data_IF_427491418206
#
_entry.id   IF_427491418206
#
_cell.length_a   1.000
_cell.length_b   1.000
_cell.length_c   1.000
_cell.angle_alpha   90.00
_cell.angle_beta   90.00
_cell.angle_gamma   90.00
#
_symmetry.space_group_name_H-M   'P 1'
#
loop_
_entity.id
_entity.type
_entity.pdbx_description
1 polymer ?
#
# COMPACT_ATOMS: atom_id res chain seq x y z
N UNK A 1 -69.21 -22.83 -28.47
CA UNK A 1 -68.13 -22.23 -27.72
C UNK A 1 -66.86 -22.56 -27.81
N UNK A 2 -66.40 -22.12 -28.84
CA UNK A 2 -65.35 -22.76 -29.02
C UNK A 2 -64.03 -21.47 -30.00
N UNK A 3 -62.69 -21.49 -29.63
CA UNK A 3 -62.13 -20.53 -29.99
C UNK A 3 -61.00 -20.04 -28.83
N UNK A 4 -62.01 -18.88 -28.12
CA UNK A 4 -61.20 -17.83 -28.04
C UNK A 4 -60.52 -18.16 -26.28
N UNK A 5 -61.64 -19.10 -25.18
CA UNK A 5 -60.67 -19.20 -24.59
C UNK A 5 -59.66 -20.25 -24.19
N UNK A 6 -59.59 -21.15 -25.48
CA UNK A 6 -58.57 -22.03 -25.39
C UNK A 6 -56.85 -21.09 -25.40
N UNK A 7 -56.63 -19.72 -26.71
CA UNK A 7 -55.96 -19.63 -26.49
C UNK A 7 -55.32 -18.34 -25.24
N UNK A 8 -56.41 -17.91 -24.46
CA UNK A 8 -55.80 -17.09 -23.50
C UNK A 8 -55.53 -18.22 -22.52
N UNK A 9 -55.92 -19.68 -22.18
CA UNK A 9 -55.68 -20.75 -21.15
C UNK A 9 -53.95 -21.29 -21.49
N UNK A 10 -53.66 -20.93 -22.93
CA UNK A 10 -52.44 -21.43 -23.82
C UNK A 10 -51.38 -20.89 -23.38
N UNK A 11 -51.74 -19.35 -23.36
CA UNK A 11 -50.71 -18.42 -23.43
C UNK A 11 -50.29 -18.32 -21.33
N UNK A 12 -51.67 -18.20 -20.88
CA UNK A 12 -51.45 -18.38 -19.25
C UNK A 12 -50.92 -19.09 -18.81
N UNK A 13 -50.16 -20.71 -19.52
CA UNK A 13 -49.67 -21.91 -19.06
C UNK A 13 -48.01 -21.99 -19.66
N UNK A 14 -48.27 -20.70 -20.66
CA UNK A 14 -46.67 -20.77 -20.77
C UNK A 14 -45.90 -19.56 -20.55
N UNK A 15 -46.60 -18.84 -19.90
CA UNK A 15 -46.08 -17.22 -19.44
C UNK A 15 -46.13 -17.71 -17.74
N UNK A 16 -46.21 -18.78 -17.07
CA UNK A 16 -45.99 -18.98 -15.48
C UNK A 16 -44.47 -19.52 -15.80
N UNK A 17 -44.18 -20.71 -16.75
CA UNK A 17 -43.04 -21.34 -16.84
C UNK A 17 -41.74 -20.27 -16.85
N UNK A 18 -42.28 -19.45 -17.89
CA UNK A 18 -41.05 -18.47 -18.30
C UNK A 18 -40.79 -17.26 -17.09
N UNK A 19 -41.90 -16.98 -16.52
CA UNK A 19 -41.98 -16.67 -15.35
C UNK A 19 -40.70 -16.63 -14.15
N UNK A 20 -40.96 -18.32 -14.04
CA UNK A 20 -40.58 -19.13 -12.79
C UNK A 20 -38.91 -19.32 -13.36
N UNK A 21 -38.81 -19.62 -14.46
CA UNK A 21 -36.96 -19.45 -15.34
C UNK A 21 -36.39 -18.53 -15.56
N UNK A 22 -37.03 -17.25 -15.36
CA UNK A 22 -36.94 -16.00 -15.09
C UNK A 22 -36.41 -15.52 -13.68
N UNK A 23 -37.18 -16.02 -12.78
CA UNK A 23 -36.81 -15.75 -10.94
C UNK A 23 -35.73 -16.57 -10.68
N UNK A 24 -35.70 -18.35 -11.45
CA UNK A 24 -34.34 -19.11 -11.04
C UNK A 24 -32.90 -18.64 -11.73
N UNK A 25 -32.98 -17.49 -13.14
CA UNK A 25 -31.48 -17.60 -13.28
C UNK A 25 -31.08 -16.00 -12.55
N UNK A 26 -31.44 -16.04 -11.03
CA UNK A 26 -30.55 -14.56 -10.42
C UNK A 26 -30.00 -15.03 -9.55
N UNK A 27 -30.00 -16.30 -9.54
CA UNK A 27 -29.61 -16.91 -7.75
C UNK A 27 -28.04 -17.58 -8.37
N UNK A 28 -27.01 -16.51 -7.71
CA UNK A 28 -25.22 -16.26 -7.80
C UNK A 28 -25.11 -17.72 -6.79
N UNK A 29 -24.30 -18.76 -6.99
CA UNK A 29 -24.11 -19.65 -6.30
C UNK A 29 -22.83 -19.61 -5.05
N UNK A 30 -22.88 -19.51 -3.49
CA UNK A 30 -22.39 -20.18 -2.99
C UNK A 30 -22.05 -18.65 -2.18
N UNK A 31 -20.54 -18.84 -0.93
CA UNK A 31 -21.02 -17.72 -0.02
C UNK A 31 -20.80 -16.16 -0.20
N UNK A 32 -22.26 -15.44 0.68
CA UNK A 32 -21.89 -14.18 0.37
C UNK A 32 -21.05 -13.38 1.45
N UNK A 33 -20.07 -12.56 1.03
CA UNK A 33 -19.07 -11.90 2.21
C UNK A 33 -20.13 -11.29 3.49
N UNK A 34 -19.83 -11.59 4.94
CA UNK A 34 -20.12 -11.04 5.56
C UNK A 34 -18.88 -10.90 6.35
N UNK A 35 -19.24 -9.27 6.71
CA UNK A 35 -18.04 -8.91 7.43
C UNK A 35 -18.15 -8.99 9.23
N UNK A 36 -16.98 -9.93 9.49
CA UNK A 36 -16.53 -10.44 10.71
C UNK A 36 -16.83 -9.51 11.73
N UNK A 37 -17.67 -10.15 12.72
CA UNK A 37 -17.52 -9.14 13.75
C UNK A 37 -16.64 -9.51 14.83
N UNK A 38 -15.50 -8.79 14.79
CA UNK A 38 -14.32 -8.82 15.89
C UNK A 38 -14.33 -8.06 17.24
N UNK A 39 -14.30 -9.32 18.30
CA UNK A 39 -14.94 -8.45 19.96
C UNK A 39 -13.74 -7.92 20.33
N UNK A 40 -14.13 -6.25 20.17
CA UNK A 40 -12.95 -5.01 20.49
C UNK A 40 -13.22 -4.32 21.80
N UNK A 41 -12.25 -3.96 22.75
CA UNK A 41 -12.48 -3.25 23.88
C UNK A 41 -13.17 -1.90 23.34
N UNK A 42 -13.82 -1.49 24.24
CA UNK A 42 -14.74 -0.02 23.92
C UNK A 42 -13.76 1.17 24.66
N UNK A 43 -12.78 1.05 25.66
CA UNK A 43 -11.98 2.01 25.78
C UNK A 43 -10.25 1.22 26.05
N UNK A 44 -9.44 2.33 25.88
CA UNK A 44 -8.17 1.85 26.10
C UNK A 44 -8.05 1.02 27.71
N UNK A 45 -7.00 0.26 27.92
CA UNK A 45 -6.88 -0.12 29.64
C UNK A 45 -6.15 1.02 30.30
N UNK A 46 -6.57 1.80 31.10
CA UNK A 46 -6.21 2.27 31.90
C UNK A 46 -6.32 3.98 31.67
N UNK A 47 -7.16 4.08 30.87
CA UNK A 47 -7.70 5.64 30.37
C UNK A 47 -9.53 5.69 30.84
N UNK A 48 -9.59 6.88 31.31
CA UNK A 48 -10.72 7.63 31.95
C UNK A 48 -11.93 7.52 30.41
N UNK A 49 -12.91 6.77 29.79
CA UNK A 49 -13.63 6.80 28.94
C UNK A 49 -13.76 8.09 28.30
N UNK A 50 -12.77 8.12 27.23
CA UNK A 50 -13.20 9.25 26.12
C UNK A 50 -14.36 9.41 25.47
N UNK A 51 -14.87 10.70 25.69
CA UNK A 51 -16.22 11.09 24.86
C UNK A 51 -15.50 10.90 23.26
N UNK A 52 -16.51 9.97 22.82
CA UNK A 52 -16.09 9.90 21.31
C UNK A 52 -15.97 10.87 20.18
N UNK A 53 -14.56 10.78 20.41
CA UNK A 53 -13.83 11.87 19.76
C UNK A 53 -13.93 11.62 18.42
N UNK A 54 -13.84 13.10 17.35
CA UNK A 54 -14.62 12.57 15.83
C UNK A 54 -13.36 11.92 15.48
N UNK A 55 -13.57 11.08 14.73
CA UNK A 55 -12.61 10.06 14.08
C UNK A 55 -11.63 10.91 13.46
N UNK A 56 -10.08 10.04 14.38
CA UNK A 56 -8.62 11.32 14.14
C UNK A 56 -9.07 11.26 12.50
N UNK A 57 -8.41 12.79 11.96
CA UNK A 57 -8.05 13.06 10.79
C UNK A 57 -6.94 12.61 10.18
N UNK A 58 -6.25 11.12 10.63
CA UNK A 58 -5.29 10.43 10.37
C UNK A 58 -4.61 10.92 9.54
N UNK A 59 -5.30 11.51 7.82
CA UNK A 59 -4.46 11.53 7.00
C UNK A 59 -3.54 12.90 6.71
N UNK A 60 -3.78 13.59 7.58
CA UNK A 60 -2.55 14.90 7.61
C UNK A 60 -1.59 15.23 8.95
N UNK A 61 -1.75 13.96 10.03
CA UNK A 61 -1.21 13.71 11.46
C UNK A 61 0.03 14.38 11.39
N UNK A 62 0.76 14.64 10.99
CA UNK A 62 2.44 15.31 11.27
C UNK A 62 2.09 16.87 10.80
N UNK A 63 0.96 17.11 10.19
CA UNK A 63 0.59 18.86 10.16
C UNK A 63 0.78 19.61 11.77
N UNK A 64 0.13 18.34 12.87
CA UNK A 64 0.18 19.00 14.49
C UNK A 64 1.63 19.34 14.71
N UNK A 65 2.20 19.07 14.41
CA UNK A 65 3.83 18.76 14.62
C UNK A 65 4.23 20.82 14.40
N UNK A 66 4.02 21.22 13.48
CA UNK A 66 3.75 22.55 13.31
C UNK A 66 4.86 23.03 12.62
N UNK A 67 5.64 22.14 11.67
CA UNK A 67 6.65 21.92 10.96
C UNK A 67 6.90 21.98 9.47
N UNK A 68 7.06 23.50 9.07
CA UNK A 68 6.57 23.47 7.41
C UNK A 68 7.85 23.07 6.49
N UNK A 69 8.46 22.87 7.24
CA UNK A 69 9.81 21.94 6.04
C UNK A 69 9.45 20.74 6.21
N UNK A 70 8.99 19.85 7.43
CA UNK A 70 8.53 18.42 7.08
C UNK A 70 7.41 18.64 6.60
N UNK A 71 6.55 19.41 6.38
CA UNK A 71 5.28 19.58 5.32
C UNK A 71 5.41 19.26 4.20
N UNK A 72 6.52 19.74 3.77
CA UNK A 72 7.03 20.09 2.36
C UNK A 72 7.81 18.90 2.00
N UNK A 73 8.63 18.59 2.82
CA UNK A 73 9.10 16.98 2.10
C UNK A 73 7.95 16.01 2.53
N UNK A 74 7.37 15.98 3.19
CA UNK A 74 6.25 14.72 2.76
C UNK A 74 5.67 14.54 1.93
N UNK A 75 5.01 15.82 1.51
CA UNK A 75 4.31 16.45 0.17
C UNK A 75 5.74 16.00 -1.28
N UNK A 76 6.62 15.95 -1.14
CA UNK A 76 7.58 16.02 -1.97
C UNK A 76 8.07 14.58 -1.87
N UNK A 77 7.73 13.90 -0.66
CA UNK A 77 7.71 12.22 -0.50
C UNK A 77 6.48 11.27 -1.62
N UNK A 78 5.86 12.17 -1.34
CA UNK A 78 4.50 11.36 -1.69
C UNK A 78 4.50 11.41 -3.19
N UNK A 79 5.10 12.83 -3.80
CA UNK A 79 5.36 13.03 -5.03
C UNK A 79 6.16 11.95 -6.03
N UNK A 80 7.35 11.98 -5.03
CA UNK A 80 8.66 11.49 -5.58
C UNK A 80 9.15 9.75 -5.36
N UNK A 81 8.46 9.40 -3.94
CA UNK A 81 8.85 7.99 -3.94
C UNK A 81 8.52 7.03 -4.74
N UNK A 82 9.39 5.98 -5.32
CA UNK A 82 8.87 4.68 -6.05
C UNK A 82 7.90 3.40 -6.06
N UNK A 83 8.23 3.63 -4.09
CA UNK A 83 7.09 2.38 -3.75
C UNK A 83 6.10 3.36 -3.96
N UNK A 84 5.50 4.23 -3.66
CA UNK A 84 4.34 5.18 -3.93
C UNK A 84 3.82 4.90 -5.61
N UNK A 85 4.54 4.92 -6.30
CA UNK A 85 4.39 4.69 -7.57
C UNK A 85 4.07 3.20 -7.98
N UNK A 86 4.75 2.29 -7.37
CA UNK A 86 4.52 0.82 -7.59
C UNK A 86 3.29 0.99 -6.91
N UNK A 87 2.74 1.34 -6.13
CA UNK A 87 1.52 0.88 -5.41
C UNK A 87 -0.02 1.17 -6.41
N UNK A 88 0.65 2.47 -6.88
CA UNK A 88 -0.53 3.18 -8.01
C UNK A 88 -0.45 2.59 -9.15
N UNK A 89 0.63 1.73 -9.74
CA UNK A 89 0.76 0.95 -10.60
C UNK A 89 -0.51 -0.46 -10.74
N UNK A 90 -0.39 -0.87 -9.10
CA UNK A 90 -0.48 -2.33 -8.99
C UNK A 90 -2.25 -1.91 -9.06
N UNK A 91 -2.36 -0.61 -8.61
CA UNK A 91 -3.80 -0.48 -8.49
C UNK A 91 -4.46 -0.67 -10.30
N UNK A 92 -3.33 0.29 -10.98
CA UNK A 92 -4.31 0.75 -12.34
C UNK A 92 -4.07 -1.11 -12.82
N UNK A 93 -2.76 -1.93 -12.40
CA UNK A 93 -3.08 -3.54 -13.01
C UNK A 93 -4.62 -4.50 -12.54
N UNK A 94 -4.75 -3.79 -10.66
CA UNK A 94 -5.92 -4.81 -10.87
C UNK A 94 -7.22 -4.30 -11.07
N UNK A 95 -7.08 -3.13 -11.81
CA UNK A 95 -8.53 -2.36 -12.12
C UNK A 95 -8.36 -3.25 -13.67
N UNK A 96 -7.33 -3.14 -14.47
CA UNK A 96 -7.22 -3.91 -15.95
C UNK A 96 -8.10 -5.29 -15.25
N UNK A 97 -7.22 -5.96 -14.41
CA UNK A 97 -7.80 -7.75 -14.25
C UNK A 97 -9.45 -7.35 -13.59
N UNK A 98 -9.67 -6.76 -13.11
CA UNK A 98 -11.27 -6.46 -13.23
C UNK A 98 -12.07 -6.15 -13.99
N UNK A 99 -11.61 -5.28 -15.04
CA UNK A 99 -12.34 -5.46 -16.97
C UNK A 99 -12.05 -6.50 -17.44
N UNK A 100 -10.95 -7.31 -17.35
CA UNK A 100 -10.78 -8.17 -18.02
C UNK A 100 -11.83 -9.41 -17.85
N UNK A 101 -12.14 -9.40 -16.10
CA UNK A 101 -13.26 -10.32 -15.73
C UNK A 101 -14.68 -10.04 -15.71
N UNK A 102 -14.82 -8.63 -15.95
CA UNK A 102 -15.94 -7.95 -16.21
C UNK A 102 -16.30 -8.38 -17.94
N UNK A 103 -15.44 -8.17 -18.82
CA UNK A 103 -14.95 -8.98 -20.17
C UNK A 103 -16.27 -9.89 -20.27
N UNK A 104 -15.68 -10.89 -19.61
CA UNK A 104 -16.71 -12.32 -19.62
C UNK A 104 -18.04 -12.46 -19.40
N UNK A 105 -18.61 -11.47 -19.06
CA UNK A 105 -20.27 -11.61 -18.47
C UNK A 105 -21.00 -10.77 -20.12
N UNK A 106 -19.49 -10.63 -20.83
CA UNK A 106 -20.44 -10.22 -22.07
C UNK A 106 -19.91 -10.88 -23.51
N UNK A 107 -20.31 -11.10 -24.52
CA UNK A 107 -19.99 -12.22 -25.60
C UNK A 107 -18.48 -11.88 -26.21
N UNK A 108 -17.83 -12.92 -26.71
CA UNK A 108 -16.36 -12.67 -27.13
C UNK A 108 -16.42 -12.96 -29.22
N UNK A 109 -16.20 -11.82 -29.36
CA UNK A 109 -15.86 -12.16 -31.31
C UNK A 109 -14.72 -12.37 -31.74
N UNK A 110 -14.09 -13.46 -32.45
CA UNK A 110 -12.78 -13.59 -32.90
C UNK A 110 -12.92 -13.84 -34.09
N UNK A 111 -11.54 -13.39 -35.06
CA UNK A 111 -11.29 -13.59 -36.46
C UNK A 111 -10.69 -14.34 -36.80
N UNK A 112 -10.64 -15.01 -37.60
CA UNK A 112 -8.91 -16.12 -37.84
C UNK A 112 -8.83 -16.11 -39.55
N UNK A 113 -7.83 -16.43 -39.79
CA UNK A 113 -7.44 -16.29 -40.86
C UNK A 113 -5.96 -17.65 -40.89
N UNK A 114 -5.91 -18.59 -41.73
CA UNK A 114 -5.13 -19.39 -42.15
C UNK A 114 -4.56 -19.59 -43.63
N UNK A 115 -3.36 -19.99 -43.66
CA UNK A 115 -3.32 -20.46 -44.96
C UNK A 115 -2.03 -21.99 -45.13
N UNK A 116 -2.48 -22.71 -45.27
CA UNK A 116 -1.07 -24.03 -45.34
C UNK A 116 -0.87 -24.49 -46.52
N UNK A 117 -0.10 -25.05 -46.83
CA UNK A 117 0.64 -25.67 -47.83
C UNK A 117 0.96 -27.22 -47.84
N UNK A 118 -0.17 -27.95 -48.09
CA UNK A 118 0.07 -29.80 -47.85
C UNK A 118 0.78 -30.47 -49.56
N UNK A 119 1.52 -31.04 -49.14
CA UNK A 119 1.83 -31.60 -50.35
C UNK A 119 1.97 -33.47 -49.39
N UNK A 120 1.40 -34.27 -50.18
CA UNK A 120 1.06 -35.91 -49.71
C UNK A 120 2.67 -36.67 -50.25
N UNK A 121 2.87 -37.71 -49.31
CA UNK A 121 4.36 -38.59 -49.38
C UNK A 121 3.64 -39.06 -50.47
N UNK A 122 4.16 -39.73 -51.32
CA UNK A 122 3.88 -41.35 -51.96
C UNK A 122 4.36 -42.40 -50.94
N UNK A 123 4.79 -42.72 -49.79
CA UNK A 123 5.08 -43.87 -49.31
C UNK A 123 4.34 -43.99 -48.61
N UNK A 124 3.01 -43.56 -48.02
CA UNK A 124 2.17 -44.27 -47.13
C UNK A 124 0.81 -44.60 -47.68
N UNK A 125 0.37 -43.67 -49.15
CA UNK A 125 -1.04 -44.48 -49.64
C UNK A 125 -0.05 -45.23 -51.18
N UNK A 126 -0.74 -46.59 -51.48
CA UNK A 126 -0.65 -47.00 -52.65
C UNK A 126 -0.77 -46.41 -53.93
N UNK A 127 -0.92 -44.83 -54.16
CA UNK A 127 -1.23 -44.18 -54.96
C UNK A 127 -0.33 -43.09 -55.89
N UNK A 128 -0.37 -42.73 -56.84
CA UNK A 128 0.03 -41.00 -57.51
C UNK A 128 0.64 -40.37 -56.57
N UNK A 129 1.29 -39.47 -56.64
CA UNK A 129 1.61 -38.26 -55.80
C UNK A 129 1.04 -37.21 -55.96
N UNK A 130 0.61 -36.46 -55.30
CA UNK A 130 -0.49 -35.76 -55.57
C UNK A 130 0.42 -34.19 -55.52
N UNK A 131 -0.03 -32.93 -56.38
CA UNK A 131 0.96 -32.17 -56.26
C UNK A 131 0.36 -31.22 -54.86
N UNK A 132 1.41 -30.54 -54.79
CA UNK A 132 1.31 -29.58 -53.71
C UNK A 132 -0.04 -28.26 -53.25
N UNK A 133 -1.25 -28.54 -52.73
CA UNK A 133 -1.60 -27.65 -53.17
C UNK A 133 -2.20 -26.57 -51.30
N UNK A 134 -2.57 -25.53 -51.65
CA UNK A 134 -2.36 -24.28 -50.82
C UNK A 134 -4.07 -24.40 -50.34
N UNK A 135 -3.87 -24.59 -49.01
CA UNK A 135 -5.76 -24.27 -48.10
C UNK A 135 -5.37 -23.29 -47.51
N UNK A 136 -6.63 -21.83 -48.21
CA UNK A 136 -7.10 -20.88 -47.27
C UNK A 136 -8.14 -20.87 -46.74
N UNK A 137 -8.17 -20.11 -45.15
CA UNK A 137 -9.08 -20.52 -44.61
C UNK A 137 -9.05 -18.82 -43.85
N UNK A 138 -10.10 -18.40 -44.08
CA UNK A 138 -11.12 -17.38 -43.37
C UNK A 138 -12.29 -17.55 -42.55
N UNK A 139 -12.14 -17.42 -40.76
CA UNK A 139 -13.19 -17.49 -39.98
C UNK A 139 -13.68 -16.64 -39.29
N UNK A 140 -14.78 -16.53 -38.52
CA UNK A 140 -15.61 -15.30 -37.89
C UNK A 140 -16.40 -16.17 -36.60
N UNK A 141 -15.57 -16.51 -35.53
CA UNK A 141 -16.51 -17.11 -34.44
C UNK A 141 -17.33 -16.28 -33.37
N UNK A 142 -18.39 -16.59 -32.71
CA UNK A 142 -19.02 -15.72 -31.44
C UNK A 142 -19.25 -16.63 -30.73
N UNK A 143 -18.86 -16.29 -29.56
CA UNK A 143 -19.07 -17.62 -28.27
C UNK A 143 -19.44 -16.30 -26.92
N UNK A 144 -20.72 -16.79 -26.33
CA UNK A 144 -21.27 -16.20 -25.18
C UNK A 144 -21.74 -17.45 -24.33
N UNK A 145 -20.92 -17.27 -22.81
CA UNK A 145 -21.41 -18.32 -21.95
C UNK A 145 -23.11 -17.32 -21.35
N UNK A 146 -23.63 -18.73 -21.24
CA UNK A 146 -25.31 -18.05 -20.08
C UNK A 146 -24.74 -18.25 -18.74
N UNK A 147 -24.26 -17.23 -17.47
CA UNK A 147 -23.81 -17.27 -16.47
C UNK A 147 -24.93 -17.70 -15.70
N UNK A 148 -25.83 -19.11 -15.98
CA UNK A 148 -26.95 -19.48 -15.15
C UNK A 148 -26.51 -19.12 -13.41
N UNK A 149 -25.63 -19.86 -12.86
CA UNK A 149 -24.75 -20.21 -11.90
C UNK A 149 -24.02 -18.83 -11.14
N UNK A 150 -23.70 -18.23 -11.75
CA UNK A 150 -22.86 -16.77 -11.29
C UNK A 150 -21.59 -16.99 -11.34
N UNK A 151 -20.76 -18.09 -11.87
CA UNK A 151 -19.49 -17.71 -11.99
C UNK A 151 -18.69 -16.79 -12.49
N UNK A 152 -19.07 -16.23 -13.57
CA UNK A 152 -18.60 -14.96 -14.41
C UNK A 152 -18.68 -14.21 -13.38
N UNK A 153 -20.10 -13.65 -12.93
CA UNK A 153 -20.50 -13.05 -11.88
C UNK A 153 -19.10 -12.92 -10.26
N UNK A 154 -19.23 -14.14 -9.95
CA UNK A 154 -18.41 -14.29 -8.76
C UNK A 154 -16.55 -14.15 -9.27
N UNK A 155 -16.56 -14.14 -10.09
CA UNK A 155 -15.21 -13.79 -10.83
C UNK A 155 -14.87 -12.49 -10.80
N UNK A 156 -15.90 -11.86 -11.28
CA UNK A 156 -15.90 -9.85 -11.56
C UNK A 156 -15.90 -9.55 -9.73
N UNK A 157 -16.74 -9.94 -9.04
CA UNK A 157 -16.74 -9.84 -7.40
C UNK A 157 -15.71 -9.96 -6.80
N UNK A 158 -14.74 -10.86 -7.13
CA UNK A 158 -13.53 -11.04 -6.52
C UNK A 158 -12.73 -10.55 -7.23
N UNK A 159 -12.57 -9.89 -8.54
CA UNK A 159 -11.65 -8.94 -9.13
C UNK A 159 -11.55 -8.04 -8.42
N UNK A 160 -13.16 -7.28 -8.15
CA UNK A 160 -13.78 -6.37 -7.72
C UNK A 160 -12.78 -6.16 -6.50
N UNK A 161 -13.38 -6.59 -5.32
CA UNK A 161 -12.43 -6.86 -3.78
C UNK A 161 -10.96 -7.10 -3.92
N UNK A 162 -10.56 -7.54 -5.19
CA UNK A 162 -8.72 -7.34 -5.29
C UNK A 162 -8.41 -5.63 -5.54
N UNK A 163 -9.28 -5.22 -6.66
CA UNK A 163 -9.05 -4.04 -6.61
C UNK A 163 -9.00 -2.86 -5.45
N UNK A 164 -10.29 -3.16 -4.65
CA UNK A 164 -10.05 -2.65 -3.42
C UNK A 164 -9.50 -2.48 -2.19
N UNK A 165 -8.49 -3.92 -2.19
CA UNK A 165 -7.41 -4.22 -1.74
C UNK A 165 -6.18 -3.63 -2.47
N UNK A 166 -5.89 -3.22 -3.16
CA UNK A 166 -4.93 -2.45 -3.93
C UNK A 166 -4.75 -1.01 -3.63
N UNK A 167 -6.05 -0.71 -3.39
CA UNK A 167 -6.29 1.18 -3.24
C UNK A 167 -5.84 1.23 -1.61
N UNK A 168 -6.15 -0.02 -0.68
CA UNK A 168 -5.70 0.23 0.74
C UNK A 168 -3.97 -0.22 0.99
N UNK A 169 -3.50 -0.87 0.52
CA UNK A 169 -2.50 -1.18 0.18
C UNK A 169 -1.51 -0.07 -0.09
N UNK A 170 -2.00 0.90 -1.09
CA UNK A 170 -1.53 2.19 -1.27
C UNK A 170 -1.32 3.42 -0.11
N UNK A 171 -2.93 2.83 0.50
CA UNK A 171 -2.72 3.52 1.87
C UNK A 171 -1.68 3.20 2.68
N UNK A 172 -1.99 2.50 2.64
CA UNK A 172 -0.80 1.34 3.63
C UNK A 172 0.96 2.25 3.34
N UNK A 173 0.68 1.97 2.30
CA UNK A 173 2.32 2.45 1.92
C UNK A 173 2.64 4.13 1.79
N UNK A 174 1.63 4.72 1.75
CA UNK A 174 1.52 6.22 2.12
C UNK A 174 1.60 6.39 3.50
N UNK A 175 0.93 5.72 4.76
CA UNK A 175 1.11 5.75 5.69
C UNK A 175 2.24 5.42 6.40
N UNK A 176 2.61 4.46 6.17
CA UNK A 176 4.50 3.96 6.27
C UNK A 176 5.35 4.62 5.73
N UNK A 177 5.42 5.03 4.56
CA UNK A 177 5.86 6.14 3.73
C UNK A 177 6.06 7.83 5.00
N UNK A 178 5.00 8.23 5.43
CA UNK A 178 5.26 9.47 6.23
C UNK A 178 5.30 9.53 7.47
N UNK A 179 5.48 8.34 7.97
CA UNK A 179 5.66 8.08 9.55
C UNK A 179 7.56 7.75 8.90
N UNK A 180 7.77 7.02 8.28
CA UNK A 180 9.42 6.86 7.88
C UNK A 180 9.96 8.94 7.92
N UNK A 181 9.08 9.36 6.79
CA UNK A 181 9.81 10.64 7.24
C UNK A 181 9.80 11.94 7.75
N UNK A 182 8.36 11.72 9.05
CA UNK A 182 8.49 12.26 9.77
C UNK A 182 9.22 11.64 11.00
N UNK A 183 9.82 10.68 10.93
CA UNK A 183 10.64 9.83 12.18
C UNK A 183 12.47 9.71 11.68
N UNK A 184 12.89 10.02 10.11
CA UNK A 184 14.04 10.19 10.05
C UNK A 184 14.16 11.98 10.21
N UNK A 185 13.37 12.87 10.17
CA UNK A 185 13.49 14.49 9.75
C UNK A 185 13.37 14.53 11.37
N UNK A 186 12.77 13.72 12.03
CA UNK A 186 12.57 14.07 13.76
C UNK A 186 14.27 14.12 14.53
N UNK A 187 14.19 12.51 13.66
CA UNK A 187 16.48 12.06 14.29
C UNK A 187 17.02 12.72 14.03
N UNK A 188 17.41 13.07 12.47
CA UNK A 188 17.74 14.24 11.70
C UNK A 188 17.93 15.97 12.72
N UNK A 189 16.95 16.27 13.42
CA UNK A 189 16.85 17.36 13.99
C UNK A 189 17.37 17.06 15.61
N UNK A 190 17.20 15.52 16.06
CA UNK A 190 18.05 14.94 17.22
C UNK A 190 19.54 15.29 17.22
N UNK A 191 20.01 14.79 15.67
CA UNK A 191 21.88 14.54 15.94
C UNK A 191 21.97 16.17 16.08
N UNK A 192 21.04 17.01 14.78
CA UNK A 192 21.86 18.44 15.58
C UNK A 192 21.68 19.18 16.69
N UNK A 193 20.74 18.41 17.53
CA UNK A 193 20.83 19.07 19.00
C UNK A 193 21.97 18.38 19.47
N UNK A 194 22.17 17.16 19.27
CA UNK A 194 23.06 15.87 19.84
C UNK A 194 24.73 16.53 19.75
N UNK A 195 24.65 17.35 18.45
CA UNK A 195 26.26 17.87 17.78
C UNK A 195 26.76 18.81 18.54
N UNK A 196 25.78 19.63 18.70
CA UNK A 196 25.04 21.05 19.13
C UNK A 196 25.52 21.02 20.70
N UNK A 197 25.10 19.91 21.57
CA UNK A 197 25.31 19.74 22.87
C UNK A 197 26.92 19.16 23.19
N UNK A 198 26.82 18.14 21.89
CA UNK A 198 28.33 17.74 22.20
C UNK A 198 29.53 18.92 22.08
N UNK A 199 29.57 19.96 20.97
CA UNK A 199 30.47 20.35 21.06
C UNK A 199 30.71 21.81 22.43
N UNK A 200 29.19 21.85 22.87
CA UNK A 200 29.22 22.96 23.67
C UNK A 200 29.97 22.43 25.25
N UNK A 201 29.69 20.91 25.56
CA UNK A 201 30.21 20.29 26.58
C UNK A 201 31.66 19.83 26.42
N UNK A 202 32.07 19.99 25.34
CA UNK A 202 33.78 19.69 24.56
C UNK A 202 34.47 20.56 24.95
N UNK A 203 34.23 22.27 24.27
CA UNK A 203 34.43 23.16 24.83
C UNK A 203 34.26 24.11 26.16
N UNK A 204 33.31 23.99 26.73
CA UNK A 204 33.13 23.89 28.56
C UNK A 204 34.43 22.70 29.30
N UNK A 205 34.42 21.36 28.91
CA UNK A 205 35.98 20.61 29.44
C UNK A 205 36.97 21.17 29.09
N UNK A 206 37.23 21.43 27.82
CA UNK A 206 38.59 22.42 27.76
C UNK A 206 39.09 23.40 28.23
N UNK A 207 37.87 24.18 28.72
CA UNK A 207 38.45 25.51 29.47
C UNK A 207 38.67 25.21 31.29
N UNK A 208 37.76 24.16 31.52
CA UNK A 208 38.09 23.66 32.61
C UNK A 208 39.41 22.73 32.60
N UNK A 209 40.19 22.24 31.44
CA UNK A 209 41.43 21.62 31.39
C UNK A 209 42.69 22.45 31.48
N UNK A 210 42.33 24.03 30.94
CA UNK A 210 43.15 24.97 30.70
C UNK A 210 42.97 25.08 32.16
N UNK A 211 41.98 25.72 32.91
CA UNK A 211 42.26 25.96 34.65
C UNK A 211 42.93 25.08 35.01
N UNK A 212 42.27 23.94 35.23
CA UNK A 212 43.39 22.72 35.80
C UNK A 212 45.20 22.65 35.80
N UNK A 213 45.05 22.99 34.33
CA UNK A 213 46.95 23.18 34.23
C UNK A 213 47.33 24.16 34.39
N UNK A 214 46.62 25.25 34.72
CA UNK A 214 46.71 26.77 35.59
C UNK A 214 47.18 26.43 36.97
N UNK A 215 46.55 25.61 37.60
CA UNK A 215 46.42 25.25 38.85
C UNK A 215 47.69 24.43 39.08
N UNK A 216 47.64 23.48 38.17
CA UNK A 216 48.95 22.64 38.19
C UNK A 216 50.07 23.64 38.32
N UNK A 217 50.43 24.32 37.25
CA UNK A 217 51.41 25.27 37.22
C UNK A 217 51.85 26.53 38.53
N UNK A 218 50.89 26.15 39.11
CA UNK A 218 51.23 26.98 40.74
C UNK A 218 50.92 25.80 41.73
N UNK A 219 51.07 24.85 41.86
CA UNK A 219 51.43 23.41 42.76
C UNK A 219 49.96 22.97 43.38
N UNK A 220 48.60 23.38 42.76
CA UNK A 220 47.59 23.69 43.62
C UNK A 220 46.63 21.98 42.94
N UNK A 221 47.42 21.70 41.74
CA UNK A 221 46.67 20.47 41.51
C UNK A 221 47.82 19.51 40.81
N UNK A 222 47.63 18.16 40.18
CA UNK A 222 48.64 17.45 39.72
C UNK A 222 48.52 17.28 38.49
N UNK A 223 49.65 16.62 37.32
CA UNK A 223 49.67 16.21 36.24
C UNK A 223 48.13 14.99 35.96
N UNK A 224 47.95 14.42 36.60
CA UNK A 224 46.86 13.27 36.70
C UNK A 224 45.91 14.31 36.23
N UNK A 225 45.39 15.10 37.26
CA UNK A 225 43.77 15.89 36.96
C UNK A 225 43.79 16.64 35.40
N UNK A 226 45.21 17.47 35.24
CA UNK A 226 44.84 17.86 33.81
C UNK A 226 44.83 16.90 32.65
N UNK A 227 45.79 15.58 33.05
CA UNK A 227 45.92 14.73 32.11
C UNK A 227 43.84 14.39 31.73
N UNK A 228 43.71 13.74 32.99
CA UNK A 228 41.74 13.31 33.00
C UNK A 228 41.22 14.71 32.82
N UNK A 229 41.27 15.96 32.53
CA UNK A 229 40.70 17.09 32.33
C UNK A 229 40.40 17.24 30.60
N UNK A 230 41.88 16.95 30.22
CA UNK A 230 42.15 16.91 29.04
C UNK A 230 41.24 15.57 28.23
N UNK A 231 41.61 14.32 28.79
CA UNK A 231 40.88 12.97 28.10
C UNK A 231 39.83 13.02 27.80
N UNK A 232 39.03 13.91 29.24
CA UNK A 232 37.70 13.81 29.15
C UNK A 232 36.96 14.71 27.82
N UNK A 233 37.76 15.60 27.87
CA UNK A 233 37.25 17.16 26.69
C UNK A 233 37.64 16.16 25.46
N UNK A 234 38.58 15.37 24.84
CA UNK A 234 39.44 15.18 23.87
C UNK A 234 38.07 13.74 23.64
N UNK A 235 37.89 13.27 24.74
CA UNK A 235 36.83 12.26 24.56
C UNK A 235 35.39 12.47 24.15
N UNK A 236 34.89 13.64 24.36
CA UNK A 236 33.46 14.26 23.97
C UNK A 236 33.50 14.80 22.73
N UNK A 237 34.76 15.19 22.38
CA UNK A 237 34.77 15.88 20.69
C UNK A 237 35.14 14.57 20.22
N UNK A 238 35.23 13.32 20.67
CA UNK A 238 36.06 12.51 19.14
C UNK A 238 34.46 11.45 19.09
N UNK A 239 33.28 11.62 19.74
CA UNK A 239 32.04 11.82 19.76
C UNK A 239 31.48 12.18 18.27
N UNK A 240 31.73 13.61 18.39
CA UNK A 240 31.00 14.20 16.98
C UNK A 240 30.72 14.52 15.78
N UNK A 241 32.22 13.29 15.23
CA UNK A 241 32.09 12.88 13.64
C UNK A 241 31.12 11.71 13.60
N UNK A 242 30.91 10.93 14.69
CA UNK A 242 30.01 10.32 14.81
C UNK A 242 28.22 10.64 14.52
N UNK A 243 28.44 11.28 15.24
CA UNK A 243 27.19 12.16 15.45
C UNK A 243 27.19 12.86 14.21
N UNK A 244 27.69 13.20 13.59
CA UNK A 244 27.69 13.89 11.83
C UNK A 244 27.67 13.00 11.03
N UNK A 245 28.08 11.65 11.23
CA UNK A 245 27.78 10.67 10.38
C UNK A 245 26.46 9.85 10.98
N UNK A 246 25.57 10.10 11.61
CA UNK A 246 24.32 9.79 11.85
C UNK A 246 23.31 10.81 11.36
N UNK A 247 23.96 12.34 11.44
CA UNK A 247 23.13 13.57 11.01
C UNK A 247 22.85 12.97 9.48
N UNK A 248 24.25 12.52 8.11
CA UNK A 248 24.10 12.53 7.33
C UNK A 248 23.68 11.01 6.84
N UNK A 249 23.66 10.49 7.99
CA UNK A 249 22.63 9.33 7.44
C UNK A 249 21.58 9.11 7.44
N UNK A 250 20.34 9.91 7.85
CA UNK A 250 19.14 10.64 8.25
C UNK A 250 18.88 11.55 7.40
N UNK A 251 19.77 12.19 7.09
CA UNK A 251 19.21 12.98 5.52
C UNK A 251 19.71 12.30 4.66
N UNK A 252 20.58 11.50 3.67
CA UNK A 252 20.89 10.83 2.89
C UNK A 252 19.16 9.88 2.48
N UNK A 253 18.52 9.03 3.87
CA UNK A 253 17.73 8.21 3.79
C UNK A 253 16.24 9.73 3.04
N UNK A 254 15.87 10.70 3.88
CA UNK A 254 15.08 11.45 3.60
C UNK A 254 15.19 11.83 1.81
N UNK A 255 16.32 11.72 1.74
CA UNK A 255 17.10 12.02 0.72
C UNK A 255 15.82 11.27 -1.08
N UNK A 256 16.64 10.08 -0.11
CA UNK A 256 16.00 8.38 -0.93
C UNK A 256 14.49 8.88 -1.04
N UNK A 257 13.89 8.70 -0.07
CA UNK A 257 12.30 8.95 0.38
C UNK A 257 11.79 10.01 -0.79
N UNK A 258 12.16 11.10 -0.62
CA UNK A 258 11.66 11.86 -1.61
C UNK A 258 12.13 11.78 -3.06
N UNK A 259 12.58 10.66 -3.63
CA UNK A 259 12.77 10.51 -4.67
C UNK A 259 13.84 11.43 -5.35
N UNK A 260 15.00 11.64 -4.55
CA UNK A 260 16.58 12.65 -4.54
C UNK A 260 17.65 11.27 -4.86
N UNK A 261 18.38 11.95 -5.25
CA UNK A 261 19.88 11.43 -4.83
C UNK A 261 20.38 11.42 -3.09
N UNK A 262 20.95 10.41 -3.00
CA UNK A 262 21.42 10.61 -1.54
C UNK A 262 22.31 11.71 -1.70
N UNK A 263 22.23 12.53 -0.32
CA UNK A 263 22.99 14.17 -0.31
C UNK A 263 22.24 15.46 -0.76
N UNK A 264 21.27 15.15 -1.79
CA UNK A 264 20.29 16.56 -2.45
C UNK A 264 19.88 17.36 -0.92
N UNK A 265 19.46 16.86 -0.19
CA UNK A 265 19.36 17.43 0.84
C UNK A 265 19.74 17.94 1.92
N UNK A 266 21.18 17.88 1.66
CA UNK A 266 22.13 17.92 2.93
C UNK A 266 22.04 19.49 2.77
N UNK A 267 22.52 20.87 2.14
CA UNK A 267 22.40 21.77 2.12
C UNK A 267 20.91 22.76 2.79
N UNK A 268 19.74 22.24 2.25
CA UNK A 268 18.46 22.76 2.91
C UNK A 268 18.34 22.21 4.44
N UNK A 269 18.55 20.84 4.57
CA UNK A 269 18.43 20.75 6.32
C UNK A 269 19.71 21.03 6.94
N UNK A 270 20.71 21.89 5.97
CA UNK A 270 22.05 22.41 7.13
C UNK A 270 21.59 23.31 8.21
N UNK A 271 20.69 24.36 8.28
CA UNK A 271 20.36 25.03 9.14
C UNK A 271 19.45 23.99 10.55
N UNK A 272 20.54 24.89 11.65
CA UNK A 272 19.57 23.70 12.79
C UNK A 272 18.53 23.98 13.07
N UNK A 273 17.77 23.97 13.35
CA UNK A 273 16.14 24.13 13.98
C UNK A 273 15.83 22.75 14.97
N UNK A 274 14.94 23.37 15.98
CA UNK A 274 14.00 22.83 17.20
C UNK A 274 13.92 21.42 16.88
N UNK A 275 13.49 20.40 17.76
CA UNK A 275 12.59 19.15 17.34
C UNK A 275 10.86 19.54 17.05
N UNK A 276 10.87 18.92 16.09
CA UNK A 276 9.37 19.33 16.21
C UNK A 276 8.80 18.38 17.13
N UNK A 277 7.54 19.21 17.84
CA UNK A 277 6.61 18.85 18.91
C UNK A 277 5.44 18.74 18.71
N UNK A 278 4.40 17.91 19.13
CA UNK A 278 3.03 18.07 18.73
C UNK A 278 2.78 18.65 20.25
N UNK A 279 1.31 19.58 20.20
CA UNK A 279 0.48 19.88 21.67
C UNK A 279 -0.09 18.20 22.06
N UNK A 280 0.46 18.41 23.10
CA UNK A 280 -0.48 17.44 24.66
C UNK A 280 -1.80 18.32 24.98
N UNK A 281 -2.46 16.89 25.18
CA UNK A 281 -2.71 15.81 24.72
C UNK A 281 -2.97 15.29 23.06
N UNK A 282 -2.17 14.25 22.98
CA UNK A 282 -2.97 13.80 21.58
C UNK A 282 -4.19 12.79 21.84
N UNK A 283 -5.46 12.97 21.20
CA UNK A 283 -6.47 12.48 21.62
C UNK A 283 -6.50 10.98 20.62
N UNK A 284 -6.47 9.94 21.95
CA UNK A 284 -6.31 8.96 21.79
C UNK A 284 -7.83 7.72 21.64
N UNK A 285 -8.30 8.29 20.10
CA UNK A 285 -10.12 7.79 19.80
C UNK A 285 -10.39 6.34 20.56
N UNK A 286 -11.58 5.66 20.72
CA UNK A 286 -11.72 4.40 20.59
C UNK A 286 -10.75 3.45 19.87
N UNK A 287 -10.47 2.34 20.93
CA UNK A 287 -9.85 1.18 19.91
C UNK A 287 -10.31 1.09 18.61
N UNK A 288 -11.64 0.33 18.86
CA UNK A 288 -12.36 0.01 17.77
C UNK A 288 -12.40 0.83 16.22
N UNK A 289 -12.26 2.06 16.66
CA UNK A 289 -12.23 3.34 15.71
C UNK A 289 -10.79 3.32 15.23
N UNK A 290 -9.70 3.07 15.85
CA UNK A 290 -8.87 3.45 15.59
C UNK A 290 -8.21 1.96 14.67
N UNK A 291 -8.68 0.86 15.23
CA UNK A 291 -8.34 -0.57 13.83
C UNK A 291 -8.90 -0.43 13.02
N UNK A 292 -10.43 0.02 12.71
CA UNK A 292 -10.98 0.16 11.60
C UNK A 292 -10.32 1.38 10.87
N UNK A 293 -9.74 2.50 11.10
CA UNK A 293 -9.13 2.94 10.68
C UNK A 293 -7.52 2.79 9.99
N UNK A 294 -7.17 1.68 10.17
CA UNK A 294 -6.47 1.09 9.48
C UNK A 294 -5.64 0.60 8.14
N UNK A 295 -5.33 1.12 7.22
CA UNK A 295 -5.30 0.68 5.93
C UNK A 295 -5.02 -0.84 5.88
N UNK A 296 -4.03 -1.53 6.81
CA UNK A 296 -3.64 -2.80 6.79
C UNK A 296 -4.46 -3.88 6.67
N UNK A 297 -5.52 -3.35 7.96
CA UNK A 297 -6.83 -3.82 8.79
C UNK A 297 -7.90 -4.32 7.30
N UNK A 298 -7.94 -2.60 6.68
CA UNK A 298 -9.01 -2.42 5.48
C UNK A 298 -8.71 -3.65 4.91
N UNK A 299 -7.12 -3.60 4.39
CA UNK A 299 -6.61 -4.37 3.09
C UNK A 299 -7.06 -5.78 2.83
N UNK A 300 -7.09 -6.37 4.47
CA UNK A 300 -6.97 -7.85 4.90
C UNK A 300 -8.41 -8.12 4.54
N UNK A 301 -9.54 -7.25 5.53
CA UNK A 301 -10.48 -7.14 4.88
C UNK A 301 -11.12 -7.78 3.53
N UNK A 302 -10.37 -6.69 2.42
CA UNK A 302 -10.92 -7.06 1.33
C UNK A 302 -10.24 -8.31 0.40
N UNK A 303 -9.44 -8.57 0.75
CA UNK A 303 -8.50 -10.17 0.42
C UNK A 303 -9.49 -11.02 0.96
N UNK A 304 -10.06 -11.11 2.25
CA UNK A 304 -11.08 -11.89 3.22
C UNK A 304 -12.31 -12.08 1.56
N UNK A 305 -12.66 -11.04 1.63
CA UNK A 305 -14.07 -10.69 0.93
C UNK A 305 -13.81 -11.38 -0.24
N UNK A 306 -12.85 -11.11 -1.12
CA UNK A 306 -11.76 -11.88 -2.43
C UNK A 306 -12.35 -13.48 -2.25
N UNK A 307 -11.22 -13.53 -1.70
CA UNK A 307 -11.38 -15.22 -1.00
C UNK A 307 -12.81 -15.67 -1.20
N UNK A 308 -13.67 -15.14 -0.37
CA UNK A 308 -14.92 -15.57 -0.71
C UNK A 308 -15.98 -15.76 -1.46
N UNK A 309 -15.72 -14.88 -2.73
CA UNK A 309 -15.73 -14.70 -3.71
C UNK A 309 -15.54 -15.78 -4.79
N UNK A 310 -13.78 -15.82 -4.20
CA UNK A 310 -13.62 -17.19 -5.17
C UNK A 310 -14.03 -18.55 -4.75
N UNK A 311 -14.61 -18.36 -3.67
CA UNK A 311 -15.18 -20.16 -3.60
C UNK A 311 -16.64 -20.14 -3.72
N UNK A 312 -17.58 -18.60 -4.14
CA UNK A 312 -18.86 -18.54 -5.12
C UNK A 312 -18.48 -19.00 -6.34
N UNK A 313 -17.09 -18.82 -6.96
CA UNK A 313 -17.16 -18.87 -7.89
C UNK A 313 -16.75 -20.40 -8.13
N UNK A 314 -15.91 -20.77 -7.71
CA UNK A 314 -15.47 -22.59 -7.68
C UNK A 314 -16.82 -23.28 -7.57
N UNK A 315 -17.55 -23.02 -6.18
CA UNK A 315 -18.81 -23.52 -6.13
C UNK A 315 -19.64 -23.76 -7.43
N UNK A 316 -19.54 -22.14 -8.02
CA UNK A 316 -20.78 -22.24 -8.97
C UNK A 316 -20.06 -22.90 -10.42
N UNK A 317 -18.83 -23.19 -10.40
CA UNK A 317 -18.16 -24.09 -11.27
C UNK A 317 -18.33 -25.55 -11.23
N UNK A 318 -18.99 -26.03 -10.31
CA UNK A 318 -19.45 -27.02 -10.40
C UNK A 318 -20.65 -27.99 -11.07
#
# INVERSE_FOLDING_TARGET
MTGFERGLVAARRMIVPIFTAVLLAGCVVGPDYQKPLLPMPANWTGQKPAKAARPAQLSKWWQRLRDPELNTLVEEAVAGNLDVATARARIREARASYRQSAGTLFPSVDGSGSATRNKDSTSTSGGTATDPYSLYQAGFDASWELDLFGTNRRSVEAARYGLDASEEELRSTLLTLVGDVASYYAEARGYQARIGLARRAAASQKQTAVLTRTMAQVGMSTAADVAKAMGQASSTEADVPTLEAGYAEAVHRLSVLTGRPPAALNERLKRVVPIPTPRLPVPTGIPADILLSRPDVRMAERQYAQSTAKIGQAEAAR
#
